data_IF_748122101117
#
_entry.id   IF_748122101117
#
_cell.length_a   1.000
_cell.length_b   1.000
_cell.length_c   1.000
_cell.angle_alpha   90.00
_cell.angle_beta   90.00
_cell.angle_gamma   90.00
#
_symmetry.space_group_name_H-M   'P 1'
#
loop_
_entity.id
_entity.type
_entity.pdbx_description
1 polymer ?
#
# COMPACT_ATOMS: atom_id res chain seq x y z
N UNK A 1 -12.91 2.80 5.17
CA UNK A 1 -11.24 1.99 6.31
C UNK A 1 -10.76 0.88 5.20
N UNK A 2 -10.00 0.75 5.26
CA UNK A 2 -9.82 -0.77 4.65
C UNK A 2 -8.48 -1.04 5.63
N UNK A 3 -8.25 -2.56 5.23
CA UNK A 3 -7.44 -3.42 6.96
C UNK A 3 -6.19 -4.37 5.32
N UNK A 4 -5.11 -3.49 6.08
CA UNK A 4 -4.03 -5.10 5.24
C UNK A 4 -3.27 -5.52 6.60
N UNK A 5 -3.60 -6.88 6.55
CA UNK A 5 -3.58 -8.11 7.34
C UNK A 5 -1.90 -8.50 7.20
N UNK A 6 -1.14 -8.68 8.09
CA UNK A 6 0.09 -9.06 8.27
C UNK A 6 -0.12 -10.42 9.03
N UNK A 7 0.10 -11.55 8.35
CA UNK A 7 -0.41 -12.60 9.18
C UNK A 7 0.70 -13.86 8.74
N UNK A 8 1.84 -14.05 9.87
CA UNK A 8 2.51 -14.63 9.63
C UNK A 8 2.76 -16.24 8.57
N UNK A 9 1.64 -16.85 8.51
CA UNK A 9 0.95 -17.78 7.07
C UNK A 9 1.06 -17.40 5.96
N UNK A 10 1.25 -15.88 5.56
CA UNK A 10 1.08 -15.76 4.48
C UNK A 10 2.23 -14.98 4.22
N UNK A 11 3.26 -15.04 5.33
CA UNK A 11 4.92 -15.03 5.04
C UNK A 11 5.31 -16.02 4.01
N UNK A 12 5.12 -16.67 2.60
CA UNK A 12 5.60 -17.66 1.97
C UNK A 12 7.29 -16.99 1.41
N UNK A 13 8.34 -17.86 2.07
CA UNK A 13 9.07 -17.95 1.90
C UNK A 13 9.37 -18.65 0.65
N UNK A 14 9.74 -18.18 -0.83
CA UNK A 14 10.10 -19.57 -2.03
C UNK A 14 11.11 -20.49 -1.79
N UNK A 15 12.03 -19.85 -0.99
CA UNK A 15 13.46 -20.54 -1.17
C UNK A 15 13.33 -21.57 0.59
N UNK A 16 12.56 -21.87 1.14
CA UNK A 16 12.35 -22.43 2.40
C UNK A 16 13.32 -22.37 3.53
N UNK A 17 13.87 -21.08 3.59
CA UNK A 17 14.88 -20.56 4.63
C UNK A 17 14.37 -19.84 5.50
N UNK A 18 13.27 -18.81 5.18
CA UNK A 18 13.16 -17.75 5.95
C UNK A 18 12.06 -17.73 7.26
N UNK A 19 12.19 -18.16 8.57
CA UNK A 19 11.15 -17.91 9.87
C UNK A 19 10.21 -16.83 8.94
N UNK A 20 8.93 -16.87 8.97
CA UNK A 20 7.73 -16.14 8.81
C UNK A 20 7.67 -15.21 10.00
N UNK A 21 7.51 -15.16 11.08
CA UNK A 21 7.53 -14.46 11.93
C UNK A 21 8.27 -13.08 12.19
N UNK A 22 9.94 -13.14 12.09
CA UNK A 22 10.55 -12.24 11.92
C UNK A 22 10.19 -11.27 10.71
N UNK A 23 10.35 -11.91 9.49
CA UNK A 23 9.74 -11.21 8.43
C UNK A 23 8.38 -10.32 8.31
N UNK A 24 7.14 -10.86 9.06
CA UNK A 24 6.40 -10.45 9.39
C UNK A 24 6.33 -9.09 10.57
N UNK A 25 7.16 -8.71 11.52
CA UNK A 25 7.77 -8.36 12.11
C UNK A 25 8.35 -6.93 11.78
N UNK A 26 8.95 -7.24 10.63
CA UNK A 26 10.17 -6.49 10.09
C UNK A 26 9.45 -5.88 9.18
N UNK A 27 8.16 -6.71 8.15
CA UNK A 27 7.07 -5.68 7.58
C UNK A 27 6.44 -4.82 8.41
N UNK A 28 5.56 -5.12 9.24
CA UNK A 28 5.10 -4.52 9.94
C UNK A 28 5.92 -3.15 10.79
N UNK A 29 7.18 -3.30 11.00
CA UNK A 29 7.85 -1.76 11.82
C UNK A 29 8.09 -1.19 10.30
N UNK A 30 8.36 -1.93 9.33
CA UNK A 30 8.62 -1.04 7.89
C UNK A 30 7.67 -0.14 7.83
N UNK A 31 6.58 -0.62 7.69
CA UNK A 31 5.08 -0.38 6.92
C UNK A 31 4.51 1.10 8.02
N UNK A 32 4.82 0.86 9.83
CA UNK A 32 4.72 1.55 10.29
C UNK A 32 5.22 2.37 10.20
N UNK A 33 6.95 2.41 10.21
CA UNK A 33 7.52 3.73 9.96
C UNK A 33 7.29 4.56 9.08
N UNK A 34 7.11 3.77 7.92
CA UNK A 34 6.81 4.96 6.56
C UNK A 34 5.56 5.70 6.91
N UNK A 35 4.58 5.15 7.14
CA UNK A 35 3.89 6.10 7.40
C UNK A 35 3.76 7.13 8.42
N UNK A 36 4.31 7.09 9.55
CA UNK A 36 5.28 7.66 10.68
C UNK A 36 5.25 8.68 9.74
N UNK A 37 6.52 8.70 8.67
CA UNK A 37 7.45 9.91 8.07
C UNK A 37 6.45 10.04 6.72
N UNK A 38 5.34 9.55 6.50
CA UNK A 38 4.65 9.74 5.29
C UNK A 38 3.30 10.90 6.08
N UNK A 39 3.37 10.91 7.41
CA UNK A 39 2.29 12.03 8.31
C UNK A 39 1.64 13.63 7.07
N UNK A 40 3.11 14.36 6.66
CA UNK A 40 2.48 15.14 5.71
C UNK A 40 1.88 15.12 4.13
N UNK A 41 1.84 14.05 3.78
CA UNK A 41 0.94 13.47 2.83
C UNK A 41 -0.16 12.54 2.70
N UNK A 42 -0.50 12.26 4.43
CA UNK A 42 -1.46 11.80 4.64
C UNK A 42 -3.07 12.43 4.18
N UNK A 43 -4.26 11.77 3.36
CA UNK A 43 -4.93 11.91 3.68
C UNK A 43 -5.41 13.18 2.30
N UNK A 44 -4.11 13.34 1.49
CA UNK A 44 -3.79 13.96 0.13
C UNK A 44 -3.54 12.78 -0.61
N UNK A 45 -2.07 13.10 -0.74
CA UNK A 45 -1.58 11.94 -1.39
C UNK A 45 -1.45 10.65 -1.53
N UNK A 46 -1.26 10.41 0.09
CA UNK A 46 -1.24 8.88 0.38
C UNK A 46 -2.41 8.57 1.88
N UNK A 47 -3.29 7.45 1.45
CA UNK A 47 -4.00 7.13 2.91
C UNK A 47 -3.47 7.28 3.92
N UNK A 48 -4.51 8.17 4.80
CA UNK A 48 -4.10 7.68 6.49
C UNK A 48 -4.32 6.67 7.13
N UNK A 49 -3.10 6.87 7.48
CA UNK A 49 -3.08 5.64 8.87
C UNK A 49 -4.28 5.87 9.66
N UNK A 50 -4.87 5.23 10.33
CA UNK A 50 -5.86 5.23 11.20
C UNK A 50 -5.18 4.32 12.52
N UNK A 51 -4.43 3.31 12.47
CA UNK A 51 -3.94 2.63 13.56
C UNK A 51 -3.10 1.22 13.15
N UNK A 52 -2.34 0.65 14.00
CA UNK A 52 -1.89 -0.71 13.61
C UNK A 52 -1.94 -1.61 14.75
N UNK A 53 -2.78 -2.22 14.81
CA UNK A 53 -3.66 -3.01 15.84
C UNK A 53 -3.51 -4.38 15.75
N UNK A 54 -3.25 -5.45 17.21
CA UNK A 54 -3.06 -6.48 17.20
C UNK A 54 -4.54 -7.09 17.10
N UNK A 55 -4.68 -8.50 16.79
CA UNK A 55 -6.49 -8.93 16.15
C UNK A 55 -6.03 -10.62 16.55
N UNK A 56 -6.88 -10.97 17.87
CA UNK A 56 -6.76 -12.58 17.71
C UNK A 56 -7.45 -12.95 16.93
N UNK A 57 -7.15 -13.97 15.98
CA UNK A 57 -8.44 -15.10 15.49
C UNK A 57 -8.80 -16.40 16.15
N UNK A 58 -9.98 -15.91 16.88
CA UNK A 58 -10.41 -16.83 17.96
C UNK A 58 -11.09 -18.64 16.85
N UNK A 59 -10.92 -18.70 16.26
CA UNK A 59 -11.56 -20.03 15.21
C UNK A 59 -9.92 -20.53 14.79
N UNK A 60 -8.66 -19.64 15.12
CA UNK A 60 -7.54 -20.55 14.74
C UNK A 60 -6.61 -20.48 15.65
N UNK A 61 -7.28 -20.81 17.54
CA UNK A 61 -6.64 -21.18 18.61
C UNK A 61 -6.09 -19.81 19.06
N UNK A 62 -6.74 -19.05 18.91
CA UNK A 62 -6.76 -17.57 19.64
C UNK A 62 -5.16 -16.72 18.91
N UNK A 63 -4.30 -17.17 17.82
CA UNK A 63 -3.44 -16.70 17.20
C UNK A 63 -3.63 -15.68 17.35
N UNK A 64 -2.14 -14.36 17.00
CA UNK A 64 -2.81 -13.03 16.98
C UNK A 64 -2.31 -12.35 15.44
N UNK A 65 -2.67 -11.55 14.87
CA UNK A 65 -2.44 -10.99 13.39
C UNK A 65 -2.02 -9.30 13.82
N UNK A 66 -1.26 -8.67 12.99
CA UNK A 66 -1.20 -7.51 12.81
C UNK A 66 -1.71 -7.04 11.91
N UNK A 67 -2.71 -6.24 12.46
CA UNK A 67 -3.98 -5.39 11.20
C UNK A 67 -3.20 -3.83 11.00
N UNK A 68 -3.31 -3.64 10.10
CA UNK A 68 -2.78 -1.92 9.74
C UNK A 68 -4.34 -1.20 9.28
N UNK A 69 -4.72 -0.19 9.91
CA UNK A 69 -6.11 -0.08 9.16
C UNK A 69 -5.83 1.08 8.72
N UNK A 70 -6.04 1.63 7.44
CA UNK A 70 -5.69 2.61 6.45
C UNK A 70 -7.26 3.33 5.99
N UNK A 71 -6.95 4.83 5.43
CA UNK A 71 -8.47 5.48 5.33
C UNK A 71 -8.95 4.31 3.78
N UNK A 72 -10.10 4.52 3.41
CA UNK A 72 -10.65 3.73 2.02
C UNK A 72 -10.76 5.16 1.40
N UNK A 73 -9.62 5.26 0.15
CA UNK A 73 -9.80 6.13 -0.64
C UNK A 73 -10.93 5.99 -1.70
N UNK A 74 -11.85 6.70 -2.19
CA UNK A 74 -12.88 6.62 -3.06
C UNK A 74 -12.66 7.00 -4.61
N UNK A 75 -12.88 6.02 -5.14
CA UNK A 75 -12.41 6.21 -6.63
C UNK A 75 -11.87 5.18 -6.85
N UNK A 76 -11.70 5.16 -8.51
CA UNK A 76 -11.18 3.92 -9.49
C UNK A 76 -9.76 3.86 -9.40
N UNK A 77 -9.12 2.67 -9.41
CA UNK A 77 -7.87 2.68 -9.57
C UNK A 77 -7.44 2.98 -11.38
N UNK A 78 -6.09 3.49 -11.41
CA UNK A 78 -6.23 3.62 -13.19
C UNK A 78 -6.00 2.35 -14.12
N UNK A 79 -5.94 0.87 -13.43
CA UNK A 79 -5.62 -0.29 -13.96
C UNK A 79 -7.31 -0.16 -14.33
N UNK A 80 -8.50 -0.05 -13.77
CA UNK A 80 -9.72 -0.46 -13.74
C UNK A 80 -10.24 0.74 -14.83
N UNK A 81 -9.74 1.89 -14.74
CA UNK A 81 -10.09 3.35 -15.44
C UNK A 81 -9.60 3.28 -17.12
N UNK A 82 -8.35 3.17 -16.81
CA UNK A 82 -7.47 2.75 -18.63
C UNK A 82 -6.92 1.68 -18.46
N UNK A 83 -8.24 0.27 -18.69
CA UNK A 83 -7.57 -0.99 -18.99
C UNK A 83 -6.75 -1.13 -20.20
N UNK A 84 -6.14 -2.02 -20.67
CA UNK A 84 -5.35 -2.61 -21.78
C UNK A 84 -6.25 -1.73 -23.42
N UNK A 85 -7.09 -2.29 -23.12
CA UNK A 85 -8.03 -1.88 -24.57
C UNK A 85 -8.13 -0.69 -24.62
N UNK A 86 -8.11 0.40 -23.44
CA UNK A 86 -8.37 1.72 -23.49
C UNK A 86 -7.38 3.13 -23.49
N UNK A 87 -6.15 2.41 -23.15
CA UNK A 87 -5.17 2.68 -22.87
C UNK A 87 -4.77 3.56 -24.46
N UNK A 88 -4.54 2.74 -25.69
CA UNK A 88 -4.54 3.42 -26.69
C UNK A 88 -5.69 4.30 -27.12
N UNK A 89 -6.83 4.65 -26.55
CA UNK A 89 -7.26 5.64 -27.26
C UNK A 89 -7.33 7.01 -25.96
N UNK A 90 -6.73 7.05 -25.06
CA UNK A 90 -6.62 8.21 -23.98
C UNK A 90 -5.97 8.89 -24.73
N UNK A 91 -6.54 10.46 -24.53
CA UNK A 91 -5.78 11.40 -25.39
C UNK A 91 -4.27 12.12 -25.11
N UNK A 92 -3.90 12.50 -25.41
CA UNK A 92 -1.78 12.69 -24.69
C UNK A 92 -1.94 13.52 -23.42
N UNK A 93 -3.37 14.67 -23.29
CA UNK A 93 -3.83 15.58 -21.96
C UNK A 93 -3.83 14.40 -20.79
N UNK A 94 -4.39 13.49 -21.15
CA UNK A 94 -5.07 12.39 -19.99
C UNK A 94 -3.95 11.88 -19.48
N UNK A 95 -2.99 10.93 -20.87
CA UNK A 95 -1.88 10.46 -20.26
C UNK A 95 -0.69 11.42 -19.38
N UNK A 96 -0.90 12.46 -19.66
CA UNK A 96 0.34 13.26 -19.17
C UNK A 96 0.23 13.74 -17.12
N UNK A 97 -1.26 13.72 -17.45
CA UNK A 97 -1.72 14.07 -16.25
C UNK A 97 -1.84 13.13 -14.80
N UNK A 98 -2.25 11.62 -15.71
CA UNK A 98 -1.60 10.55 -14.70
C UNK A 98 -0.80 10.38 -14.69
N UNK A 99 0.36 10.49 -15.61
CA UNK A 99 1.89 10.05 -15.56
C UNK A 99 2.59 11.14 -14.67
N UNK A 100 2.33 12.83 -14.76
CA UNK A 100 2.94 13.79 -14.07
C UNK A 100 2.37 13.48 -12.45
N UNK A 101 0.80 13.33 -12.00
CA UNK A 101 0.32 12.96 -11.05
C UNK A 101 1.34 11.46 -10.02
N UNK A 102 1.61 10.58 -11.22
CA UNK A 102 2.13 9.15 -10.09
C UNK A 102 4.03 9.74 -10.15
N UNK A 103 4.18 10.30 -10.53
CA UNK A 103 5.36 10.87 -10.42
C UNK A 103 5.82 12.08 -9.60
N UNK A 104 4.48 12.72 -9.05
CA UNK A 104 4.55 13.95 -8.16
C UNK A 104 4.73 13.26 -6.52
N UNK A 105 3.79 12.58 -6.87
CA UNK A 105 3.27 11.32 -5.58
C UNK A 105 4.91 10.77 -5.70
N UNK A 106 5.67 10.07 -5.95
CA UNK A 106 6.71 9.60 -5.86
C UNK A 106 7.37 9.69 -5.50
N UNK A 107 7.88 11.04 -6.36
CA UNK A 107 8.91 12.27 -5.17
C UNK A 107 8.59 12.65 -3.76
N UNK A 108 7.17 12.60 -3.90
CA UNK A 108 6.84 13.40 -2.40
C UNK A 108 7.11 12.27 -1.39
N UNK A 109 7.14 11.07 -1.67
CA UNK A 109 7.09 9.91 -0.83
C UNK A 109 8.73 9.52 -0.79
N UNK A 110 9.48 9.82 -1.80
CA UNK A 110 10.89 9.87 -1.48
C UNK A 110 11.31 10.93 -0.56
N UNK A 111 10.93 12.19 -0.82
CA UNK A 111 11.24 13.29 0.01
C UNK A 111 11.03 12.86 1.76
N UNK A 112 10.32 12.14 1.93
CA UNK A 112 9.87 11.98 3.15
C UNK A 112 10.77 10.61 3.77
N UNK A 113 11.74 10.26 3.14
CA UNK A 113 12.69 9.26 3.40
C UNK A 113 12.09 7.55 3.24
N UNK A 114 10.60 7.81 2.41
CA UNK A 114 10.26 6.40 1.89
C UNK A 114 10.56 5.80 0.48
N UNK A 115 11.04 4.63 0.39
CA UNK A 115 11.15 4.38 -0.86
C UNK A 115 9.87 3.22 -1.57
N UNK A 116 8.99 4.15 -2.12
CA UNK A 116 7.86 3.27 -2.88
C UNK A 116 8.55 2.11 -3.70
N UNK A 117 7.90 0.94 -3.52
CA UNK A 117 8.11 -0.10 -4.50
C UNK A 117 7.68 -0.34 -5.66
N UNK A 118 5.98 -0.44 -5.37
CA UNK A 118 5.18 -0.68 -6.04
C UNK A 118 4.19 0.29 -7.10
N UNK A 119 4.75 1.29 -7.32
CA UNK A 119 4.40 2.23 -8.31
C UNK A 119 2.99 1.86 -9.34
N UNK A 120 2.82 0.04 -9.77
CA UNK A 120 2.17 -0.07 -10.35
C UNK A 120 0.49 0.96 -10.43
N UNK A 121 -0.13 0.86 -12.12
CA UNK A 121 -1.13 1.68 -11.95
C UNK A 121 -2.24 1.10 -10.97
N UNK A 122 -2.44 0.02 -10.69
CA UNK A 122 -3.51 -0.69 -9.52
C UNK A 122 -3.65 0.16 -8.18
N UNK A 123 -2.22 0.54 -7.99
CA UNK A 123 -1.57 1.54 -6.35
C UNK A 123 -2.28 2.87 -6.52
N UNK A 124 -2.34 3.57 -7.76
CA UNK A 124 -3.34 4.62 -8.24
C UNK A 124 -4.13 4.96 -8.14
N UNK A 125 -5.22 5.99 -7.04
CA UNK A 125 -6.90 5.78 -7.24
C UNK A 125 -6.88 7.58 -7.55
N UNK A 126 -7.90 7.72 -8.30
CA UNK A 126 -8.37 8.76 -9.24
C UNK A 126 -9.64 8.86 -9.17
#
# INVERSE_FOLDING_TARGET
VIAKIFDPLYFIDPYEGTDPFPLRDLSVSHEAEAYRRLAPLQGTQVPRCCGLFLSPLPSQGSRTMYVLLLEHVAGQDVCYLVPTSVSPFLCLAHRMAIVNAAINVFYNILMCGVKQRDMAPRNHII
#
